data_IF_361154299602
#
_entry.id   IF_361154299602
#
_cell.length_a   1.000
_cell.length_b   1.000
_cell.length_c   1.000
_cell.angle_alpha   90.00
_cell.angle_beta   90.00
_cell.angle_gamma   90.00
#
_symmetry.space_group_name_H-M   'P 1'
#
loop_
_entity.id
_entity.type
_entity.pdbx_description
1 polymer ?
#
# COMPACT_ATOMS: atom_id res chain seq x y z
N UNK A 1 16.35 29.44 21.78
CA UNK A 1 15.56 28.49 22.63
C UNK A 1 16.18 26.75 22.23
N UNK A 2 17.20 26.27 22.29
CA UNK A 2 18.25 25.17 22.01
C UNK A 2 17.08 24.41 22.06
N UNK A 3 17.05 23.33 20.99
CA UNK A 3 16.52 22.29 21.11
C UNK A 3 16.67 20.96 21.75
N UNK A 4 14.84 21.15 22.31
CA UNK A 4 14.12 20.54 23.34
C UNK A 4 13.98 18.90 22.42
N UNK A 5 15.03 17.69 21.98
CA UNK A 5 14.43 16.97 21.10
C UNK A 5 13.53 15.96 22.21
N UNK A 6 12.91 15.76 22.13
CA UNK A 6 11.58 14.75 23.02
C UNK A 6 13.06 13.39 22.88
N UNK A 7 12.66 12.90 24.78
CA UNK A 7 13.48 11.95 24.36
C UNK A 7 12.87 10.85 23.24
N UNK A 8 13.56 9.83 22.36
CA UNK A 8 13.20 8.87 21.63
C UNK A 8 12.62 7.38 22.45
N UNK A 9 11.69 7.05 22.85
CA UNK A 9 11.06 5.75 23.50
C UNK A 9 11.78 4.72 22.70
N UNK A 10 12.75 4.31 23.87
CA UNK A 10 13.41 2.71 23.19
C UNK A 10 12.59 1.52 22.81
N UNK A 11 12.45 1.08 21.83
CA UNK A 11 11.19 0.17 21.40
C UNK A 11 11.44 -1.40 22.79
N UNK A 12 12.28 -1.56 23.66
CA UNK A 12 12.38 -2.21 25.32
C UNK A 12 11.09 -1.29 26.23
N UNK A 13 10.95 -0.24 25.97
CA UNK A 13 9.77 0.64 26.31
C UNK A 13 8.50 0.18 25.76
N UNK A 14 8.28 -0.50 25.08
CA UNK A 14 6.91 -0.92 24.75
C UNK A 14 7.23 -2.41 24.66
N UNK A 15 6.26 -2.25 25.58
CA UNK A 15 5.48 -3.98 25.75
C UNK A 15 4.43 -4.32 25.32
N UNK A 16 4.04 -5.30 24.38
CA UNK A 16 2.78 -5.81 23.73
C UNK A 16 2.18 -7.05 24.42
N UNK A 17 1.41 -7.14 25.75
CA UNK A 17 0.59 -7.89 26.13
C UNK A 17 -0.58 -8.25 25.14
N UNK A 18 -0.37 -9.39 24.49
CA UNK A 18 -1.72 -10.02 24.39
C UNK A 18 -2.23 -10.71 25.34
N UNK A 19 -3.03 -10.87 26.07
CA UNK A 19 -4.13 -11.20 27.37
C UNK A 19 -5.47 -12.16 26.77
N UNK A 20 -5.16 -12.81 26.13
CA UNK A 20 -6.87 -13.92 25.41
C UNK A 20 -5.80 -15.80 25.40
N UNK A 21 -5.92 -15.67 26.97
CA UNK A 21 -6.21 -17.40 27.33
C UNK A 21 -7.14 -17.95 27.12
N UNK A 22 -7.02 -18.82 25.91
CA UNK A 22 -8.35 -19.93 25.28
C UNK A 22 -9.71 -19.22 24.87
N UNK A 23 -8.50 -18.43 23.58
CA UNK A 23 -10.29 -17.79 22.89
C UNK A 23 -10.00 -18.61 21.59
N UNK A 24 -11.45 -18.62 21.34
CA UNK A 24 -12.28 -19.60 20.92
C UNK A 24 -12.92 -19.47 19.87
N UNK A 25 -13.44 -19.91 18.51
CA UNK A 25 -14.26 -19.61 17.58
C UNK A 25 -14.91 -21.13 16.94
N UNK A 26 -15.91 -21.48 17.83
CA UNK A 26 -16.81 -22.58 17.30
C UNK A 26 -15.90 -23.54 17.41
N UNK A 27 -15.70 -23.97 19.06
CA UNK A 27 -14.55 -24.85 19.32
C UNK A 27 -13.07 -25.05 18.82
N UNK A 28 -12.78 -24.03 17.88
CA UNK A 28 -11.69 -24.24 17.45
C UNK A 28 -10.62 -23.01 18.24
N UNK A 29 -9.13 -23.47 18.62
CA UNK A 29 -8.22 -22.69 19.10
C UNK A 29 -8.09 -21.63 18.11
N UNK A 30 -7.81 -20.94 18.55
CA UNK A 30 -7.25 -19.17 18.23
C UNK A 30 -5.87 -18.91 18.46
N UNK A 31 -4.93 -18.65 17.39
CA UNK A 31 -3.38 -17.89 17.73
C UNK A 31 -3.72 -16.34 17.68
N UNK A 32 -4.17 -15.96 18.72
CA UNK A 32 -4.54 -14.28 18.37
C UNK A 32 -3.06 -13.49 18.55
N UNK A 33 -1.71 -14.16 18.79
CA UNK A 33 -0.52 -13.00 18.61
C UNK A 33 -0.05 -13.08 16.88
N UNK A 34 -0.88 -14.30 16.23
CA UNK A 34 -0.30 -14.00 14.87
C UNK A 34 -1.74 -13.29 14.26
N UNK A 35 -2.60 -12.81 14.82
CA UNK A 35 -3.77 -11.98 14.20
C UNK A 35 -3.53 -10.95 13.80
N UNK A 36 -3.47 -10.27 12.96
CA UNK A 36 -3.87 -9.13 12.62
C UNK A 36 -4.96 -8.43 13.23
N UNK A 37 -5.58 -7.33 13.21
CA UNK A 37 -7.02 -7.06 14.13
C UNK A 37 -7.05 -5.43 13.25
N UNK A 38 -8.23 -5.54 12.46
CA UNK A 38 -8.05 -4.79 11.30
C UNK A 38 -9.04 -3.47 11.67
N UNK A 39 -10.05 -3.57 12.66
CA UNK A 39 -10.74 -2.53 13.13
C UNK A 39 -10.67 -3.43 14.76
N UNK A 40 -11.80 -2.22 15.44
CA UNK A 40 -12.50 -2.11 16.59
C UNK A 40 -11.35 -2.21 17.87
N UNK A 41 -10.01 -1.56 17.82
CA UNK A 41 -8.56 -1.10 18.62
C UNK A 41 -9.75 0.14 19.59
N UNK A 42 -9.75 0.00 21.06
CA UNK A 42 -10.34 1.10 21.63
C UNK A 42 -9.23 1.47 22.42
N UNK A 43 -8.87 2.95 22.21
CA UNK A 43 -7.89 3.34 23.11
C UNK A 43 -8.36 3.65 24.22
N UNK A 44 -7.82 2.81 25.65
CA UNK A 44 -7.54 3.26 26.52
C UNK A 44 -7.31 4.70 27.16
N UNK A 45 -7.78 5.35 28.29
CA UNK A 45 -7.33 6.72 28.44
C UNK A 45 -5.59 6.97 29.15
N UNK A 46 -4.80 7.50 28.21
CA UNK A 46 -3.51 7.52 28.71
C UNK A 46 -3.01 7.87 30.30
N UNK A 47 -2.83 6.79 30.42
CA UNK A 47 -2.10 6.63 32.44
C UNK A 47 -0.66 7.67 32.60
N UNK A 48 -0.76 8.30 33.04
CA UNK A 48 0.61 9.01 33.66
C UNK A 48 0.99 8.16 34.34
N UNK A 49 2.26 8.53 34.13
CA UNK A 49 3.75 7.71 35.42
C UNK A 49 3.90 8.69 35.87
N UNK A 50 4.64 9.61 35.43
CA UNK A 50 5.04 10.79 36.33
C UNK A 50 4.73 12.26 34.93
N UNK A 51 4.16 13.07 35.77
CA UNK A 51 3.52 14.60 35.19
C UNK A 51 1.79 14.35 35.78
N UNK A 52 1.44 15.31 34.81
CA UNK A 52 -0.16 15.68 35.00
C UNK A 52 -0.41 16.27 33.35
N UNK A 53 -1.87 15.71 33.28
CA UNK A 53 -2.72 16.00 32.11
C UNK A 53 -3.01 17.74 32.19
N UNK A 54 -2.53 17.91 30.64
CA UNK A 54 -2.76 19.53 30.48
C UNK A 54 -1.80 20.21 30.97
N UNK A 55 -0.31 19.59 31.58
CA UNK A 55 0.50 19.83 32.15
C UNK A 55 2.15 19.40 31.84
N UNK A 56 2.22 18.88 30.46
CA UNK A 56 2.88 18.13 30.37
C UNK A 56 4.35 18.92 30.21
N UNK A 57 5.48 18.20 31.19
CA UNK A 57 6.97 19.04 30.88
C UNK A 57 7.69 18.12 30.37
N UNK A 58 9.22 18.49 29.70
CA UNK A 58 10.13 17.80 29.80
C UNK A 58 10.69 16.59 30.53
N UNK A 59 10.54 15.04 30.45
CA UNK A 59 10.91 13.77 31.35
C UNK A 59 9.68 13.36 31.72
N UNK A 60 8.62 13.84 31.65
CA UNK A 60 7.08 13.06 32.09
C UNK A 60 6.96 11.45 31.36
N UNK A 61 6.55 10.91 31.55
CA UNK A 61 5.95 9.41 31.07
C UNK A 61 4.86 9.08 31.35
N UNK A 62 4.44 8.58 30.13
CA UNK A 62 2.97 8.22 30.16
C UNK A 62 2.48 7.07 29.26
N UNK A 63 1.77 5.92 29.97
CA UNK A 63 1.14 4.96 29.22
C UNK A 63 -0.14 4.90 28.11
N UNK A 64 0.08 4.77 26.73
CA UNK A 64 -1.18 4.27 26.36
C UNK A 64 -1.21 3.02 25.97
N UNK A 65 -2.80 2.65 26.03
CA UNK A 65 -2.62 0.81 26.26
C UNK A 65 -3.87 1.28 24.51
N UNK A 66 -3.88 0.23 23.77
CA UNK A 66 -4.02 0.27 22.25
C UNK A 66 -5.24 -1.33 23.34
N UNK A 67 -6.60 -1.23 23.48
CA UNK A 67 -7.06 -2.80 23.46
C UNK A 67 -8.12 -3.16 22.59
N UNK A 68 -8.10 -4.50 22.21
CA UNK A 68 -9.32 -4.95 21.55
C UNK A 68 -10.51 -5.28 22.53
N UNK A 69 -11.40 -4.51 22.82
CA UNK A 69 -12.31 -5.00 23.51
C UNK A 69 -13.13 -6.34 23.30
N UNK A 70 -13.44 -7.23 24.19
CA UNK A 70 -13.98 -8.59 24.63
C UNK A 70 -15.42 -8.41 24.51
N UNK A 71 -16.36 -7.41 24.13
CA UNK A 71 -17.84 -7.19 24.55
C UNK A 71 -18.29 -7.03 22.92
N UNK A 72 -17.39 -7.17 21.51
CA UNK A 72 -17.82 -6.79 20.29
C UNK A 72 -17.42 -8.59 19.80
N UNK A 73 -18.10 -9.08 18.91
CA UNK A 73 -17.73 -10.35 18.15
C UNK A 73 -17.08 -10.32 17.11
N UNK A 74 -16.19 -10.82 17.10
CA UNK A 74 -14.78 -10.76 16.21
C UNK A 74 -15.11 -11.92 15.11
N UNK A 75 -15.33 -11.87 13.47
CA UNK A 75 -15.05 -12.51 12.83
C UNK A 75 -13.85 -12.64 12.71
N UNK A 76 -13.14 -14.26 12.64
CA UNK A 76 -11.34 -14.40 12.37
C UNK A 76 -11.76 -15.56 10.61
N UNK A 77 -10.52 -14.55 10.36
CA UNK A 77 -9.92 -15.48 8.79
C UNK A 77 -9.03 -15.87 8.84
N UNK A 78 -8.39 -17.25 8.52
CA UNK A 78 -7.39 -18.12 8.68
C UNK A 78 -7.63 -19.21 7.62
N UNK A 79 -6.47 -20.29 7.80
CA UNK A 79 -6.09 -21.50 7.19
C UNK A 79 -6.66 -22.37 8.73
N UNK A 80 -7.62 -23.56 8.69
CA UNK A 80 -8.04 -24.52 8.90
C UNK A 80 -6.93 -25.36 9.18
N UNK A 81 -6.20 -26.04 10.13
CA UNK A 81 -5.38 -27.02 10.81
C UNK A 81 -5.72 -27.94 11.75
N UNK A 82 -6.93 -29.49 11.58
CA UNK A 82 -6.60 -29.81 12.83
C UNK A 82 -8.25 -28.77 13.58
N UNK A 83 -8.12 -29.13 14.95
CA UNK A 83 -9.10 -28.32 15.18
C UNK A 83 -8.19 -26.67 16.44
N UNK A 84 -7.09 -26.00 15.02
CA UNK A 84 -6.87 -24.88 15.11
C UNK A 84 -7.21 -24.08 14.10
N UNK A 85 -7.40 -22.88 14.22
CA UNK A 85 -7.69 -21.68 13.16
C UNK A 85 -5.98 -21.01 13.19
N UNK A 86 -4.88 -21.68 11.83
CA UNK A 86 -4.15 -20.95 11.89
C UNK A 86 -3.91 -20.02 10.66
N UNK A 87 -2.46 -19.14 10.88
CA UNK A 87 -2.40 -17.98 9.77
C UNK A 87 -2.54 -18.88 8.25
N UNK A 88 -2.99 -18.48 7.24
CA UNK A 88 -3.33 -18.46 6.12
C UNK A 88 -1.58 -18.34 5.64
N UNK A 89 -0.83 -19.13 5.37
CA UNK A 89 0.38 -19.06 4.77
C UNK A 89 0.39 -19.51 3.27
N UNK A 90 1.14 -18.53 2.29
CA UNK A 90 0.96 -18.22 1.13
C UNK A 90 2.41 -18.01 0.65
N UNK A 91 3.09 -18.68 0.05
CA UNK A 91 4.52 -18.40 -0.30
C UNK A 91 5.29 -18.01 0.99
N UNK A 92 5.51 -17.12 1.06
CA UNK A 92 6.12 -16.57 2.55
C UNK A 92 5.77 -15.73 3.66
N UNK A 93 4.38 -15.05 3.34
CA UNK A 93 3.45 -14.88 3.70
C UNK A 93 3.01 -15.31 5.01
N UNK A 94 2.20 -15.00 5.32
CA UNK A 94 1.69 -15.57 7.05
C UNK A 94 0.69 -14.81 6.94
N UNK A 95 -1.03 -14.74 6.88
CA UNK A 95 -1.78 -14.00 7.21
C UNK A 95 -2.91 -14.15 7.65
N UNK A 96 -3.38 -13.61 8.84
CA UNK A 96 -4.37 -14.27 9.81
C UNK A 96 -4.92 -12.67 10.49
N UNK A 97 -6.30 -12.59 10.16
CA UNK A 97 -7.09 -11.71 9.99
C UNK A 97 -8.52 -11.39 10.68
N UNK A 98 -8.63 -10.40 11.73
CA UNK A 98 -9.69 -10.53 12.30
C UNK A 98 -10.57 -8.86 12.30
N UNK A 99 -11.89 -8.82 12.24
CA UNK A 99 -12.62 -7.95 12.13
C UNK A 99 -13.90 -7.77 12.92
N UNK A 100 -14.17 -6.86 13.75
CA UNK A 100 -15.64 -6.71 14.29
C UNK A 100 -16.53 -6.97 12.94
N UNK A 101 -17.40 -7.69 13.21
CA UNK A 101 -18.70 -7.42 12.99
C UNK A 101 -18.59 -8.94 11.66
N UNK A 102 -19.64 -8.30 10.75
CA UNK A 102 -19.76 -10.06 9.81
C UNK A 102 -18.74 -10.36 8.79
N UNK A 103 -18.48 -11.89 8.27
CA UNK A 103 -17.75 -12.15 7.26
C UNK A 103 -17.39 -11.12 5.98
N UNK A 104 -19.05 -10.54 5.82
CA UNK A 104 -18.62 -9.53 4.35
C UNK A 104 -18.23 -8.00 4.57
N UNK A 105 -18.21 -7.95 5.86
CA UNK A 105 -17.26 -6.57 6.24
C UNK A 105 -15.89 -6.76 6.34
N UNK A 106 -15.31 -8.09 6.85
CA UNK A 106 -13.83 -8.18 6.63
C UNK A 106 -13.70 -8.56 5.39
N UNK A 107 -14.38 -9.22 4.58
CA UNK A 107 -13.29 -9.27 3.13
C UNK A 107 -13.87 -7.98 2.24
N UNK A 108 -14.67 -6.84 2.60
CA UNK A 108 -14.71 -5.90 1.70
C UNK A 108 -13.11 -5.00 2.47
N UNK A 109 -12.72 -5.09 3.90
CA UNK A 109 -11.73 -4.58 4.08
C UNK A 109 -10.42 -4.85 3.94
N UNK A 110 -10.13 -6.36 3.55
CA UNK A 110 -9.41 -6.78 3.27
C UNK A 110 -8.99 -6.52 1.33
N UNK A 111 -10.03 -6.27 0.48
CA UNK A 111 -10.19 -5.64 -0.51
C UNK A 111 -9.62 -4.45 -0.32
N UNK A 112 -10.59 -3.86 0.21
CA UNK A 112 -10.01 -2.21 0.56
C UNK A 112 -8.72 -1.65 0.75
N UNK A 113 -7.94 -2.44 1.62
CA UNK A 113 -6.31 -2.40 2.20
C UNK A 113 -5.69 -2.64 0.76
N UNK A 114 -6.12 -3.63 -0.13
CA UNK A 114 -5.14 -4.05 -1.14
C UNK A 114 -5.62 -3.00 -2.41
N UNK A 115 -6.69 -2.39 -2.75
CA UNK A 115 -6.90 -1.34 -3.34
C UNK A 115 -6.19 -0.45 -3.03
N UNK A 116 -6.15 0.23 -1.94
CA UNK A 116 -5.75 1.24 -1.32
C UNK A 116 -3.95 1.19 -1.59
N UNK A 117 -2.92 -0.09 -1.28
CA UNK A 117 -1.57 0.05 -1.36
C UNK A 117 -2.14 0.02 -2.59
N UNK A 118 -2.65 -0.83 -3.86
CA UNK A 118 -2.24 0.05 -5.50
C UNK A 118 -2.24 1.24 -5.68
N UNK A 119 -3.30 1.86 -5.05
CA UNK A 119 -3.11 3.34 -5.48
C UNK A 119 -1.96 4.20 -4.20
N UNK A 120 -1.51 3.31 -3.12
CA UNK A 120 -0.54 4.56 -2.59
C UNK A 120 0.64 4.60 -4.10
N UNK A 121 0.71 3.02 -4.26
CA UNK A 121 1.53 2.59 -5.11
C UNK A 121 1.83 3.16 -6.37
N UNK A 122 0.80 3.87 -7.04
CA UNK A 122 0.45 4.59 -8.14
C UNK A 122 0.82 6.15 -7.90
N UNK A 123 0.36 6.56 -5.98
CA UNK A 123 0.51 7.78 -6.47
C UNK A 123 2.43 7.91 -6.31
N UNK A 124 2.63 6.85 -5.52
CA UNK A 124 4.49 6.83 -5.40
C UNK A 124 4.74 6.95 -6.77
N UNK A 125 5.20 6.34 -7.57
CA UNK A 125 5.21 6.11 -9.08
C UNK A 125 4.95 7.07 -10.03
N UNK A 126 3.82 8.04 -9.95
CA UNK A 126 3.44 9.43 -10.31
C UNK A 126 4.56 10.29 -10.30
N UNK A 127 4.78 10.20 -8.45
CA UNK A 127 5.60 11.40 -8.32
C UNK A 127 7.20 10.97 -8.74
N UNK A 128 7.95 9.59 -8.51
CA UNK A 128 8.87 9.57 -9.01
C UNK A 128 8.95 9.51 -10.47
N UNK A 129 8.17 9.44 -11.20
CA UNK A 129 7.92 9.78 -12.62
C UNK A 129 8.11 11.11 -12.79
N UNK A 130 7.06 12.16 -12.32
CA UNK A 130 7.24 13.73 -12.62
C UNK A 130 8.75 14.39 -12.19
N UNK A 131 9.47 13.65 -10.94
CA UNK A 131 10.40 14.17 -10.59
C UNK A 131 11.80 13.68 -11.38
N UNK A 132 11.39 12.75 -11.95
CA UNK A 132 12.44 11.90 -13.29
C UNK A 132 12.19 13.18 -14.73
N UNK A 133 10.76 13.23 -14.89
CA UNK A 133 11.20 14.35 -16.24
C UNK A 133 11.18 15.62 -15.47
N UNK A 134 11.61 16.18 -14.52
CA UNK A 134 11.55 17.37 -14.04
C UNK A 134 12.93 17.49 -14.10
N UNK A 135 14.12 16.35 -13.78
CA UNK A 135 15.34 16.42 -13.57
C UNK A 135 16.23 16.53 -15.32
N UNK A 136 15.29 15.99 -15.96
CA UNK A 136 15.70 15.52 -17.40
C UNK A 136 15.29 17.00 -17.86
N UNK A 137 14.39 17.83 -17.77
CA UNK A 137 14.02 19.29 -18.31
C UNK A 137 15.27 20.19 -17.52
N UNK A 138 15.80 19.91 -16.58
CA UNK A 138 16.13 21.33 -15.82
C UNK A 138 17.23 21.65 -16.69
N UNK A 139 18.57 21.04 -17.00
CA UNK A 139 19.54 21.28 -18.29
C UNK A 139 18.85 22.03 -19.64
N UNK A 140 17.53 21.71 -20.05
CA UNK A 140 16.92 22.07 -21.06
C UNK A 140 16.47 23.63 -20.80
N UNK A 141 15.80 23.93 -19.96
CA UNK A 141 15.33 24.99 -19.23
C UNK A 141 15.96 26.07 -19.10
N UNK A 142 17.60 25.99 -18.35
CA UNK A 142 18.86 26.71 -18.21
C UNK A 142 19.41 27.29 -19.32
N UNK A 143 18.73 26.44 -20.55
CA UNK A 143 19.57 26.58 -21.94
C UNK A 143 18.24 27.91 -22.53
N UNK A 144 16.97 27.78 -22.13
CA UNK A 144 16.25 28.65 -22.82
C UNK A 144 16.14 30.02 -21.94
N UNK A 145 16.87 29.98 -20.19
CA UNK A 145 17.06 31.24 -19.33
C UNK A 145 17.66 32.45 -20.40
N UNK A 146 18.70 32.07 -21.50
CA UNK A 146 19.22 33.34 -22.27
C UNK A 146 18.40 33.72 -23.10
N UNK A 147 17.03 33.52 -23.46
CA UNK A 147 16.04 34.54 -24.15
C UNK A 147 15.71 35.00 -22.82
N UNK A 148 15.86 36.24 -22.72
CA UNK A 148 14.82 37.34 -21.89
C UNK A 148 12.90 36.82 -22.41
N UNK A 149 11.84 36.99 -21.60
CA UNK A 149 10.95 36.84 -21.45
C UNK A 149 10.48 35.62 -21.54
N UNK A 150 10.99 34.44 -22.28
CA UNK A 150 10.65 33.27 -22.17
C UNK A 150 11.48 32.33 -21.01
N UNK A 151 12.36 33.00 -20.14
CA UNK A 151 12.56 32.13 -19.03
C UNK A 151 11.77 31.92 -17.88
N UNK A 152 11.13 33.00 -17.57
CA UNK A 152 10.19 32.95 -16.32
C UNK A 152 9.10 32.79 -16.47
N UNK A 153 7.94 32.90 -17.47
CA UNK A 153 6.52 31.91 -17.70
C UNK A 153 6.62 30.89 -18.23
N UNK A 154 7.80 30.20 -19.07
CA UNK A 154 8.04 29.52 -20.23
C UNK A 154 8.43 28.41 -18.75
N UNK A 155 9.53 28.21 -18.12
CA UNK A 155 10.11 27.51 -17.36
C UNK A 155 8.73 26.50 -16.23
N UNK A 156 7.87 27.67 -15.73
CA UNK A 156 6.63 27.34 -14.62
C UNK A 156 5.73 26.69 -15.90
N UNK A 157 5.14 26.87 -17.36
CA UNK A 157 4.46 25.89 -18.06
C UNK A 157 4.95 24.62 -18.52
N UNK A 158 5.63 24.65 -18.55
CA UNK A 158 6.70 23.65 -19.10
C UNK A 158 7.00 22.44 -17.71
N UNK A 159 7.03 22.92 -16.30
CA UNK A 159 6.92 22.02 -15.77
C UNK A 159 5.38 21.53 -15.61
N UNK A 160 4.45 22.25 -15.77
CA UNK A 160 2.71 21.87 -15.26
C UNK A 160 2.45 20.76 -16.78
N UNK A 161 2.68 21.40 -17.74
CA UNK A 161 2.49 20.06 -18.93
C UNK A 161 3.40 19.09 -18.59
N UNK A 162 4.51 18.96 -18.30
CA UNK A 162 5.40 17.62 -17.71
C UNK A 162 4.43 16.78 -16.97
N UNK A 163 4.26 17.16 -16.02
CA UNK A 163 3.46 16.98 -14.54
C UNK A 163 2.24 16.43 -15.38
N UNK A 164 1.79 16.88 -16.62
CA UNK A 164 0.57 16.05 -16.79
C UNK A 164 0.98 14.79 -18.04
N UNK A 165 2.06 15.70 -18.44
CA UNK A 165 2.27 14.19 -19.28
C UNK A 165 2.24 12.83 -18.10
N UNK A 166 3.64 13.59 -17.38
CA UNK A 166 3.76 12.31 -16.55
C UNK A 166 2.86 11.37 -15.71
N UNK A 167 1.52 12.12 -15.64
CA UNK A 167 0.12 11.71 -14.86
C UNK A 167 -0.68 10.74 -16.06
N UNK A 168 -0.50 11.20 -17.09
CA UNK A 168 -0.66 10.53 -18.04
C UNK A 168 -0.14 9.18 -18.77
N UNK A 169 1.41 9.22 -18.52
CA UNK A 169 1.96 7.91 -18.89
C UNK A 169 1.85 6.98 -17.48
N UNK A 170 1.91 7.49 -16.19
CA UNK A 170 1.88 6.87 -15.11
C UNK A 170 0.12 6.40 -15.03
N UNK A 171 -0.59 6.51 -15.87
CA UNK A 171 -2.09 6.15 -15.57
C UNK A 171 -2.53 5.02 -16.87
N UNK A 172 -1.66 5.17 -18.44
CA UNK A 172 -1.19 4.38 -19.80
C UNK A 172 -0.77 3.35 -18.31
N UNK A 173 0.51 3.22 -18.07
CA UNK A 173 1.23 2.35 -17.19
C UNK A 173 0.38 1.16 -16.14
N UNK A 174 -0.77 2.15 -15.53
CA UNK A 174 -1.06 1.65 -14.33
C UNK A 174 -1.89 0.55 -15.24
N UNK A 175 -3.42 1.24 -16.51
CA UNK A 175 -3.58 0.11 -17.37
C UNK A 175 -3.37 -1.01 -17.79
N UNK A 176 -2.00 -0.74 -18.30
CA UNK A 176 -1.04 -2.17 -18.92
C UNK A 176 -0.75 -3.12 -17.83
N UNK A 177 -0.41 -2.61 -16.66
CA UNK A 177 -0.08 -3.62 -15.66
C UNK A 177 -1.64 -3.90 -15.56
N UNK A 178 -2.48 -3.76 -15.41
CA UNK A 178 -3.75 -4.35 -15.07
C UNK A 178 -4.65 -5.09 -16.03
N UNK A 179 -4.47 -4.75 -17.53
CA UNK A 179 -4.65 -5.17 -18.36
C UNK A 179 -3.29 -6.26 -19.32
N UNK A 180 -2.19 -6.55 -18.32
CA UNK A 180 -1.26 -7.69 -19.19
C UNK A 180 -1.46 -8.40 -19.96
N UNK A 181 -3.16 -9.19 -19.72
CA UNK A 181 -3.73 -10.49 -20.50
C UNK A 181 -3.85 -10.23 -21.75
N UNK A 182 -3.93 -8.23 -21.83
CA UNK A 182 -4.52 -8.30 -23.23
C UNK A 182 -3.22 -7.61 -24.26
N UNK A 183 -2.18 -7.90 -23.21
CA UNK A 183 -0.77 -7.39 -24.41
C UNK A 183 -0.28 -9.02 -24.72
N UNK A 184 -0.21 -10.01 -23.94
CA UNK A 184 -0.55 -11.14 -24.55
C UNK A 184 -1.32 -11.91 -25.66
N UNK A 185 -2.54 -10.98 -25.60
CA UNK A 185 -3.41 -11.53 -26.52
C UNK A 185 -3.32 -10.63 -27.94
N UNK A 186 -2.59 -9.53 -27.77
CA UNK A 186 -1.76 -9.04 -29.13
C UNK A 186 -0.79 -9.30 -29.67
N UNK A 187 -0.23 -9.88 -28.71
CA UNK A 187 1.56 -11.10 -29.17
C UNK A 187 0.71 -12.20 -29.91
N UNK A 188 0.10 -12.41 -29.58
CA UNK A 188 -0.32 -13.72 -29.89
C UNK A 188 -1.14 -13.73 -31.19
N UNK A 189 -1.84 -12.06 -31.52
CA UNK A 189 -2.22 -12.20 -32.79
C UNK A 189 -1.17 -11.90 -33.77
N UNK A 190 -0.03 -10.94 -33.17
CA UNK A 190 0.56 -10.54 -34.32
C UNK A 190 1.66 -11.96 -34.82
N UNK A 191 1.92 -12.50 -33.55
CA UNK A 191 2.25 -14.09 -33.85
C UNK A 191 1.65 -14.76 -35.37
N UNK A 192 -0.16 -14.96 -34.98
CA UNK A 192 -0.76 -16.09 -35.67
C UNK A 192 -0.82 -15.28 -37.04
N UNK A 193 -0.67 -13.87 -37.42
CA UNK A 193 -0.55 -13.08 -38.58
C UNK A 193 0.19 -13.25 -39.39
N UNK A 194 1.68 -13.08 -38.62
CA UNK A 194 2.97 -13.87 -39.16
C UNK A 194 3.06 -14.46 -39.61
N UNK A 195 2.47 -15.73 -39.22
CA UNK A 195 2.64 -16.97 -39.46
C UNK A 195 1.71 -17.23 -41.23
N UNK A 196 0.56 -16.61 -40.61
CA UNK A 196 -0.65 -17.06 -41.79
C UNK A 196 -0.03 -16.05 -42.85
N UNK A 197 0.95 -14.85 -43.21
CA UNK A 197 1.97 -14.29 -43.96
C UNK A 197 2.86 -15.53 -44.49
N UNK A 198 3.38 -15.53 -43.96
CA UNK A 198 4.46 -17.05 -44.34
C UNK A 198 3.91 -17.80 -45.06
N UNK A 199 2.81 -18.29 -44.23
CA UNK A 199 1.95 -19.33 -45.65
C UNK A 199 1.07 -19.24 -46.79
N UNK A 200 1.18 -17.79 -47.05
CA UNK A 200 -0.10 -17.26 -48.26
C UNK A 200 1.42 -17.03 -49.37
N UNK A 201 2.53 -16.50 -48.49
CA UNK A 201 3.62 -16.08 -49.54
C UNK A 201 4.79 -17.08 -49.71
N UNK A 202 4.01 -18.47 -49.44
CA UNK A 202 4.54 -19.75 -49.90
C UNK A 202 3.88 -20.71 -50.57
N UNK A 203 2.43 -19.95 -50.54
CA UNK A 203 2.00 -21.04 -52.02
C UNK A 203 2.10 -20.63 -53.57
N UNK A 204 2.54 -21.84 -54.14
CA UNK A 204 3.51 -21.85 -55.25
C UNK A 204 2.65 -21.28 -56.42
N UNK A 205 2.72 -20.47 -56.87
CA UNK A 205 2.11 -19.67 -58.30
C UNK A 205 1.55 -21.09 -59.49
N UNK A 206 0.36 -21.06 -59.32
CA UNK A 206 0.06 -22.69 -60.34
C UNK A 206 -0.01 -21.96 -61.97
N UNK A 207 0.67 -23.05 -62.91
CA UNK A 207 1.61 -22.80 -63.91
C UNK A 207 -0.16 -22.70 -64.93
#
# INVERSE_FOLDING_TARGET
>A
PADVQNPKIADSEKSTSIYAPGCKVNDYDIDVKSTQFYSGSKQLPKVYLVGKEGTNKLGDKRVSYSVQPSDISYTFAGALSGKKIVPYVKDTESKMVANPGEFKQLLAQIKGEDQMMGYIWFGAGFILMAAGLMMLVGPITTLLEFIPFIGGLGSGLIKVVLAIVAFVLSAIFWWVVKLWWLILLVVLGFVAFGIYKKKTAAAPKPA
#
